data_IF_486897736642
#
_entry.id   IF_486897736642
#
_cell.length_a   1.000
_cell.length_b   1.000
_cell.length_c   1.000
_cell.angle_alpha   90.00
_cell.angle_beta   90.00
_cell.angle_gamma   90.00
#
_symmetry.space_group_name_H-M   'P 1'
#
loop_
_entity.id
_entity.type
_entity.pdbx_description
1 polymer ?
#
# COMPACT_ATOMS: atom_id res chain seq x y z
N UNK A 1 -9.72 -14.70 2.95
CA UNK A 1 -8.57 -15.34 4.19
C UNK A 1 -7.46 -15.54 3.92
N UNK A 2 -6.33 -15.70 4.48
CA UNK A 2 -4.98 -16.05 4.39
C UNK A 2 -4.32 -17.13 4.78
N UNK A 3 -4.36 -17.94 3.62
CA UNK A 3 -3.63 -19.27 4.16
C UNK A 3 -2.26 -19.03 4.68
N UNK A 4 -1.54 -19.60 5.76
CA UNK A 4 -0.20 -20.08 6.38
C UNK A 4 -0.02 -21.49 6.77
N UNK A 5 1.45 -21.49 6.84
CA UNK A 5 1.80 -22.96 7.44
C UNK A 5 2.65 -22.83 8.65
N UNK A 6 1.89 -23.80 9.82
CA UNK A 6 3.02 -23.28 11.19
C UNK A 6 3.90 -24.47 10.85
N UNK A 7 5.11 -23.93 10.23
CA UNK A 7 6.18 -24.93 10.14
C UNK A 7 6.94 -26.17 11.00
N UNK A 8 6.56 -25.47 12.52
CA UNK A 8 6.96 -26.41 14.25
C UNK A 8 6.10 -27.67 14.09
N UNK A 9 4.92 -27.35 13.64
CA UNK A 9 3.42 -28.67 13.61
C UNK A 9 3.33 -28.91 12.29
N UNK A 10 3.70 -28.63 11.06
CA UNK A 10 3.36 -29.18 9.92
C UNK A 10 2.12 -28.46 9.48
N UNK A 11 1.31 -27.98 10.23
CA UNK A 11 -0.21 -27.36 10.24
C UNK A 11 -0.03 -26.51 9.18
N UNK A 12 -1.42 -26.91 8.06
CA UNK A 12 -2.00 -25.25 7.17
C UNK A 12 -3.11 -24.58 8.14
N UNK A 13 -2.64 -23.31 8.42
CA UNK A 13 -4.32 -22.72 8.94
C UNK A 13 -4.63 -21.61 8.62
N UNK A 14 -5.87 -20.96 8.05
CA UNK A 14 -6.43 -20.00 7.67
C UNK A 14 -6.47 -18.40 8.97
N UNK A 15 -5.83 -17.20 8.44
CA UNK A 15 -6.10 -16.30 9.13
C UNK A 15 -7.04 -15.11 8.67
N UNK A 16 -7.79 -14.49 9.23
CA UNK A 16 -8.27 -12.86 9.18
C UNK A 16 -7.58 -11.77 8.29
N UNK A 17 -6.22 -11.61 9.74
CA UNK A 17 -4.84 -11.07 9.38
C UNK A 17 -4.07 -11.18 9.85
N UNK A 18 -2.87 -10.89 9.27
CA UNK A 18 -1.15 -11.14 9.82
C UNK A 18 -0.64 -9.80 9.87
N UNK A 19 0.00 -9.38 10.94
CA UNK A 19 0.82 -8.13 10.29
C UNK A 19 2.36 -8.93 11.27
N UNK A 20 3.17 -8.76 10.65
CA UNK A 20 5.09 -8.54 10.65
C UNK A 20 5.48 -7.47 11.26
N UNK A 21 5.99 -7.93 12.85
CA UNK A 21 6.69 -6.91 13.32
C UNK A 21 7.89 -7.32 13.53
N UNK A 22 8.97 -6.89 13.05
CA UNK A 22 10.57 -7.51 13.40
C UNK A 22 10.43 -9.34 13.60
N UNK A 23 11.14 -9.68 14.40
CA UNK A 23 11.14 -11.42 14.30
C UNK A 23 9.79 -11.78 14.96
N UNK A 24 8.96 -11.01 14.49
CA UNK A 24 7.59 -11.49 15.05
C UNK A 24 6.46 -11.49 14.21
N UNK A 25 5.78 -12.37 13.66
CA UNK A 25 4.46 -11.89 13.01
C UNK A 25 2.94 -12.43 13.88
N UNK A 26 1.87 -11.47 13.87
CA UNK A 26 0.90 -11.34 14.61
C UNK A 26 -0.43 -12.14 13.55
N UNK A 27 -1.29 -12.99 14.35
CA UNK A 27 -1.92 -13.64 13.36
C UNK A 27 -3.43 -13.42 13.74
N UNK A 28 -4.68 -12.87 13.34
CA UNK A 28 -5.87 -12.87 14.15
C UNK A 28 -6.45 -13.98 12.93
N UNK A 29 -7.59 -14.67 13.79
CA UNK A 29 -8.41 -15.62 13.02
C UNK A 29 -9.68 -15.69 12.94
N UNK A 30 -9.99 -14.20 13.43
CA UNK A 30 -11.28 -13.58 12.65
C UNK A 30 -11.32 -12.02 12.87
N UNK A 31 -12.06 -11.26 12.55
CA UNK A 31 -12.17 -9.66 12.59
C UNK A 31 -12.11 -9.11 13.33
N UNK A 32 -12.75 -9.92 14.91
CA UNK A 32 -12.45 -8.92 16.19
C UNK A 32 -11.92 -10.09 16.88
N UNK A 33 -10.86 -10.66 16.33
CA UNK A 33 -10.36 -11.90 17.36
C UNK A 33 -9.10 -10.94 17.98
N UNK A 34 -8.62 -11.92 18.71
CA UNK A 34 -6.69 -11.64 19.71
C UNK A 34 -6.42 -12.00 18.64
N UNK A 35 -5.24 -10.99 18.51
CA UNK A 35 -3.65 -11.26 17.74
C UNK A 35 -3.13 -12.46 18.40
N UNK A 36 -2.39 -13.45 17.86
CA UNK A 36 -2.00 -14.26 18.49
C UNK A 36 0.26 -14.20 17.60
N UNK A 37 1.06 -13.98 19.11
CA UNK A 37 2.23 -13.94 18.17
C UNK A 37 2.97 -14.85 18.22
N UNK A 38 3.65 -15.23 16.89
CA UNK A 38 4.04 -16.32 16.14
C UNK A 38 5.68 -15.47 15.66
N UNK A 39 7.00 -16.50 15.90
CA UNK A 39 8.40 -16.19 15.23
C UNK A 39 8.08 -16.36 13.85
N UNK A 40 8.24 -15.22 13.18
CA UNK A 40 8.72 -15.21 11.89
C UNK A 40 9.61 -16.15 11.23
N UNK A 41 9.98 -16.53 11.63
CA UNK A 41 11.34 -18.03 11.06
C UNK A 41 9.92 -19.56 10.93
N UNK A 42 8.78 -19.38 11.90
CA UNK A 42 8.12 -20.21 11.89
C UNK A 42 6.83 -20.63 11.05
N UNK A 43 6.46 -19.21 10.33
CA UNK A 43 5.55 -18.93 9.61
C UNK A 43 5.60 -18.99 8.28
N UNK A 44 5.06 -19.90 7.25
CA UNK A 44 5.16 -19.08 6.17
C UNK A 44 3.69 -19.22 5.38
N UNK A 45 3.63 -17.99 4.47
CA UNK A 45 2.44 -18.05 3.91
C UNK A 45 2.03 -18.61 2.45
N UNK A 46 0.76 -19.52 2.97
CA UNK A 46 1.14 -20.53 1.74
C UNK A 46 -0.36 -19.84 0.24
N UNK A 47 -1.30 -19.56 0.98
CA UNK A 47 -1.75 -18.14 0.28
C UNK A 47 -0.87 -16.84 0.46
N UNK A 48 -0.18 -16.91 -0.64
CA UNK A 48 0.01 -15.15 -1.52
C UNK A 48 -0.85 -15.28 -1.87
N UNK A 49 -2.10 -14.40 -1.15
CA UNK A 49 -3.36 -13.82 -1.87
C UNK A 49 -2.24 -13.34 -3.41
N UNK A 50 -2.40 -14.03 -4.52
CA UNK A 50 -1.57 -13.95 -5.77
C UNK A 50 -1.42 -12.72 -5.68
N UNK A 51 0.01 -12.29 -5.42
CA UNK A 51 0.63 -10.97 -5.32
C UNK A 51 -0.17 -10.34 -6.41
N UNK A 52 -0.80 -9.86 -6.02
CA UNK A 52 -2.08 -9.05 -7.25
C UNK A 52 -1.49 -7.97 -7.23
N UNK A 53 -1.12 -8.18 -8.49
CA UNK A 53 -0.21 -7.41 -9.40
C UNK A 53 -0.51 -5.74 -9.40
N UNK A 54 0.48 -4.88 -8.50
CA UNK A 54 -0.51 -4.26 -8.13
C UNK A 54 -0.67 -3.33 -9.58
N UNK A 55 -1.83 -2.80 -9.79
CA UNK A 55 -1.57 -1.71 -11.20
C UNK A 55 -1.00 -1.19 -10.91
N UNK A 56 -0.20 -0.41 -11.83
CA UNK A 56 0.45 0.78 -11.51
C UNK A 56 0.27 1.77 -12.54
N UNK A 57 -0.54 2.65 -11.94
CA UNK A 57 -0.44 4.29 -12.52
C UNK A 57 0.41 5.00 -12.72
N UNK A 58 0.31 5.54 -14.11
CA UNK A 58 1.84 6.87 -14.01
C UNK A 58 0.93 8.19 -14.74
N UNK A 59 1.26 9.10 -14.45
CA UNK A 59 1.20 10.33 -14.99
C UNK A 59 2.17 11.20 -14.52
N UNK A 60 2.31 12.39 -15.59
CA UNK A 60 3.15 13.36 -15.43
C UNK A 60 2.77 14.90 -14.11
N UNK A 61 4.13 15.06 -13.94
CA UNK A 61 3.92 15.93 -12.87
C UNK A 61 5.39 16.70 -12.53
N UNK A 62 5.14 17.96 -12.91
CA UNK A 62 6.39 19.00 -12.75
C UNK A 62 7.32 19.00 -11.85
N UNK A 63 8.60 18.51 -11.95
CA UNK A 63 9.41 18.41 -10.67
C UNK A 63 10.14 19.55 -10.00
N UNK A 64 9.62 20.15 -8.70
CA UNK A 64 9.93 21.23 -7.85
C UNK A 64 11.47 21.45 -7.81
N UNK A 65 11.95 20.12 -7.72
CA UNK A 65 13.47 21.06 -7.76
C UNK A 65 14.08 20.93 -9.07
N UNK A 66 13.87 20.53 -10.60
CA UNK A 66 14.26 20.50 -11.26
C UNK A 66 13.86 21.25 -12.63
N UNK A 67 12.08 21.29 -12.26
CA UNK A 67 11.40 21.62 -13.31
C UNK A 67 11.28 21.15 -14.24
N UNK A 68 11.55 20.07 -14.67
CA UNK A 68 11.17 19.56 -15.77
C UNK A 68 10.30 18.42 -15.14
N UNK A 69 9.91 17.78 -16.35
CA UNK A 69 8.42 16.93 -16.25
C UNK A 69 8.82 15.61 -16.11
N UNK A 70 8.55 15.30 -15.17
CA UNK A 70 9.13 13.69 -14.61
C UNK A 70 7.28 12.74 -14.38
N UNK A 71 7.68 11.51 -14.40
CA UNK A 71 6.61 10.28 -14.29
C UNK A 71 6.35 9.91 -12.91
N UNK A 72 5.32 10.68 -12.02
CA UNK A 72 4.79 9.41 -11.38
C UNK A 72 4.39 8.60 -11.04
N UNK A 73 4.77 7.61 -9.90
CA UNK A 73 4.04 6.31 -10.23
C UNK A 73 3.28 6.31 -9.06
N UNK A 74 2.21 5.08 -9.42
CA UNK A 74 1.18 5.31 -8.04
C UNK A 74 0.15 4.01 -7.63
N UNK A 75 0.32 3.24 -6.93
CA UNK A 75 -1.01 2.38 -7.41
C UNK A 75 -2.40 3.29 -6.40
N UNK A 76 -3.50 2.04 -6.97
CA UNK A 76 -4.87 2.77 -6.58
C UNK A 76 -5.75 1.38 -6.03
N UNK A 77 -6.10 1.35 -5.23
CA UNK A 77 -7.25 0.11 -4.61
C UNK A 77 -7.77 0.28 -3.68
N UNK A 78 -9.18 -0.43 -3.57
CA UNK A 78 -10.42 -0.22 -2.36
C UNK A 78 -9.61 -0.29 -1.35
N UNK A 79 -9.73 -0.02 -0.23
CA UNK A 79 -9.46 -0.12 1.09
C UNK A 79 -9.42 -1.89 1.41
N UNK A 80 -10.44 -1.98 0.61
CA UNK A 80 -10.02 -3.86 0.88
C UNK A 80 -9.55 -4.66 0.30
N UNK A 81 -8.30 -4.05 -0.87
CA UNK A 81 -7.41 -4.90 -1.55
C UNK A 81 -7.14 -5.15 -2.60
N UNK A 82 -8.38 -5.18 -3.67
CA UNK A 82 -8.70 -5.29 -5.11
C UNK A 82 -8.17 -3.98 -5.54
N UNK A 83 -7.42 -4.16 -6.93
CA UNK A 83 -6.96 -2.66 -7.52
C UNK A 83 -8.55 -2.16 -7.91
N UNK A 84 -8.39 -0.82 -8.02
CA UNK A 84 -9.42 0.30 -8.64
C UNK A 84 -8.75 0.52 -10.37
N UNK A 85 -9.66 0.14 -10.66
CA UNK A 85 -9.34 0.06 -12.48
C UNK A 85 -10.67 0.64 -13.22
N UNK A 86 -9.73 1.43 -14.03
CA UNK A 86 -10.99 2.31 -14.99
C UNK A 86 -11.43 1.89 -15.92
N UNK A 87 -12.68 1.68 -16.37
CA UNK A 87 -13.50 2.40 -15.55
C UNK A 87 -14.37 2.21 -14.05
N UNK A 88 -14.21 3.16 -13.42
CA UNK A 88 -14.54 3.07 -11.99
C UNK A 88 -15.49 2.35 -11.77
N UNK A 89 -15.42 1.08 -10.83
CA UNK A 89 -16.66 0.38 -10.21
C UNK A 89 -17.52 1.64 -9.04
N UNK A 90 -18.17 2.43 -9.40
CA UNK A 90 -18.99 3.44 -8.40
C UNK A 90 -20.03 2.92 -7.61
N UNK A 91 -20.69 1.53 -8.17
CA UNK A 91 -20.98 1.34 -7.08
C UNK A 91 -20.60 0.63 -5.68
N UNK A 92 -19.60 -0.19 -5.75
CA UNK A 92 -18.55 -0.83 -4.86
C UNK A 92 -17.98 0.52 -4.06
N UNK A 93 -17.57 1.08 -4.72
CA UNK A 93 -17.20 2.67 -3.64
C UNK A 93 -17.74 3.47 -3.43
N UNK A 94 -18.92 3.52 -3.65
CA UNK A 94 -20.41 4.39 -3.19
C UNK A 94 -20.62 3.32 -2.10
N UNK A 95 -21.19 1.91 -1.88
CA UNK A 95 -21.05 1.21 -1.17
C UNK A 95 -20.10 0.85 0.19
N UNK A 96 -18.78 1.22 -0.03
CA UNK A 96 -17.76 1.02 0.64
C UNK A 96 -17.71 2.40 1.66
N UNK A 97 -18.22 3.54 1.07
CA UNK A 97 -18.58 4.74 1.97
C UNK A 97 -18.31 4.70 3.36
N UNK A 98 -17.27 5.36 4.37
CA UNK A 98 -17.49 5.16 6.08
C UNK A 98 -18.48 6.96 5.87
N UNK A 99 -18.89 6.68 7.18
CA UNK A 99 -19.66 8.01 7.85
C UNK A 99 -18.80 8.61 7.97
N UNK A 100 -17.42 9.01 8.42
CA UNK A 100 -16.23 10.18 7.71
C UNK A 100 -16.50 10.64 6.81
N UNK A 101 -16.52 9.34 5.47
CA UNK A 101 -16.40 10.30 4.08
C UNK A 101 -17.33 10.99 3.51
N UNK A 102 -18.72 10.46 4.07
CA UNK A 102 -20.43 11.05 4.14
C UNK A 102 -20.24 12.42 4.70
N UNK A 103 -19.52 12.24 5.73
CA UNK A 103 -19.55 13.85 6.41
C UNK A 103 -18.46 14.31 5.45
N UNK A 104 -17.43 14.53 5.15
CA UNK A 104 -16.23 14.71 4.53
C UNK A 104 -17.28 16.00 3.15
N UNK A 105 -17.25 15.05 2.43
CA UNK A 105 -18.55 14.81 1.36
C UNK A 105 -19.24 16.57 1.66
N UNK A 106 -20.19 16.27 3.04
CA UNK A 106 -20.95 17.73 3.32
C UNK A 106 -19.73 19.10 3.43
N UNK A 107 -18.91 18.61 3.98
CA UNK A 107 -18.24 19.76 4.27
C UNK A 107 -17.32 20.68 2.72
N UNK A 108 -16.88 19.59 1.74
CA UNK A 108 -16.61 19.55 0.51
C UNK A 108 -17.31 19.57 -0.45
N UNK A 109 -18.96 20.03 -1.53
CA UNK A 109 -19.61 19.61 -1.51
C UNK A 109 -18.60 19.39 -3.46
N UNK A 110 -18.20 19.85 -3.81
CA UNK A 110 -17.16 19.77 -4.74
C UNK A 110 -16.63 17.97 -5.42
N UNK A 111 -16.21 17.81 -4.47
CA UNK A 111 -15.02 16.63 -3.83
C UNK A 111 -15.78 15.08 -3.36
N UNK A 112 -15.65 14.70 -4.11
CA UNK A 112 -16.10 12.95 -3.53
C UNK A 112 -15.23 12.20 -3.17
N UNK A 113 -15.31 12.19 -2.03
CA UNK A 113 -14.33 11.05 -0.78
C UNK A 113 -14.88 9.82 -0.95
N UNK A 114 -13.56 9.04 -1.49
CA UNK A 114 -13.90 7.43 -1.08
C UNK A 114 -12.74 6.81 -0.49
N UNK A 115 -13.17 5.80 -0.17
CA UNK A 115 -12.05 4.96 0.62
C UNK A 115 -11.50 3.97 -0.25
N UNK A 116 -10.13 4.77 -0.69
CA UNK A 116 -9.15 4.29 -1.49
C UNK A 116 -8.08 3.78 -0.60
N UNK A 117 -7.18 3.34 -1.40
CA UNK A 117 -5.72 3.24 -0.59
C UNK A 117 -4.82 3.77 -1.88
N UNK A 118 -3.91 4.95 -1.91
CA UNK A 118 -3.02 5.20 -2.89
C UNK A 118 -1.75 4.89 -1.91
N UNK A 119 -0.22 5.30 -2.84
CA UNK A 119 0.56 5.45 -2.10
C UNK A 119 0.70 6.26 -0.51
N UNK A 120 1.45 5.32 0.16
CA UNK A 120 1.83 6.20 1.62
C UNK A 120 0.73 5.62 2.63
N UNK A 121 -0.49 5.16 2.06
CA UNK A 121 -1.67 5.00 2.85
C UNK A 121 -1.62 3.60 3.34
N UNK A 122 -0.86 2.66 2.63
CA UNK A 122 -0.97 1.44 3.16
C UNK A 122 0.58 1.27 2.87
N UNK A 123 1.33 0.21 4.44
CA UNK A 123 2.51 0.38 4.01
C UNK A 123 2.72 -1.06 3.63
N UNK A 124 1.86 -2.30 3.88
CA UNK A 124 1.85 -3.75 3.19
C UNK A 124 2.29 -3.10 1.30
N UNK A 125 1.29 -2.21 1.02
CA UNK A 125 2.03 -2.04 -0.28
C UNK A 125 2.93 -1.21 -1.25
N UNK A 126 3.14 -0.10 -0.08
CA UNK A 126 4.25 0.68 0.01
C UNK A 126 5.57 0.09 -0.50
N UNK A 127 5.72 -1.23 0.44
CA UNK A 127 7.06 -1.65 0.64
C UNK A 127 7.10 -2.89 -0.41
N UNK A 128 5.85 -3.05 -1.37
CA UNK A 128 5.54 -4.47 -2.31
C UNK A 128 6.32 -3.42 -3.39
N UNK A 129 5.43 -1.99 -3.65
CA UNK A 129 5.98 -1.54 -4.61
C UNK A 129 7.15 -0.84 -5.04
N UNK A 130 7.92 -0.43 -3.38
CA UNK A 130 9.25 0.12 -3.34
C UNK A 130 10.28 -1.74 -4.08
N UNK A 131 10.35 -2.31 -3.41
CA UNK A 131 10.54 -3.31 -3.89
C UNK A 131 10.53 -3.52 -5.58
N UNK A 132 9.82 -3.43 -6.26
CA UNK A 132 9.14 -3.81 -7.67
C UNK A 132 10.26 -2.34 -8.54
N UNK A 133 10.29 -1.23 -7.60
CA UNK A 133 10.51 0.08 -8.30
C UNK A 133 11.74 0.72 -7.28
N UNK A 134 12.72 0.68 -6.66
CA UNK A 134 13.70 0.93 -6.21
C UNK A 134 14.46 1.97 -6.63
N UNK A 135 14.41 2.00 -7.72
CA UNK A 135 15.88 3.28 -8.57
C UNK A 135 14.48 4.50 -8.63
N UNK A 136 13.02 3.92 -8.31
CA UNK A 136 12.00 5.73 -8.75
C UNK A 136 11.43 5.92 -7.54
N UNK A 137 11.10 5.20 -6.16
CA UNK A 137 10.68 5.06 -4.88
C UNK A 137 11.97 5.08 -3.88
N UNK A 138 11.80 6.05 -3.16
CA UNK A 138 12.26 5.87 -1.70
C UNK A 138 11.62 5.95 -0.71
N UNK A 139 11.53 5.60 0.67
CA UNK A 139 11.18 6.13 2.30
C UNK A 139 12.05 7.40 2.29
N UNK A 140 10.90 8.23 2.52
CA UNK A 140 11.51 9.79 3.05
C UNK A 140 10.71 10.27 3.88
N UNK A 141 11.21 11.31 5.13
CA UNK A 141 10.44 11.78 6.27
C UNK A 141 9.79 13.16 5.53
N UNK A 142 8.07 12.97 5.79
CA UNK A 142 7.36 14.51 5.83
C UNK A 142 7.93 14.99 6.59
N UNK A 143 7.93 16.59 6.54
CA UNK A 143 7.87 17.45 7.83
C UNK A 143 6.35 17.59 7.88
N UNK A 144 5.32 18.06 7.08
CA UNK A 144 4.15 18.00 7.12
C UNK A 144 3.43 16.92 8.03
N UNK A 145 3.45 15.92 7.23
CA UNK A 145 2.83 14.28 7.81
C UNK A 145 3.69 14.47 9.09
N UNK A 146 4.21 14.58 9.51
CA UNK A 146 5.57 14.11 10.57
C UNK A 146 5.60 12.61 10.88
N UNK A 147 5.87 11.91 9.63
CA UNK A 147 5.84 10.69 9.42
C UNK A 147 7.03 9.82 8.34
N UNK A 148 7.48 8.83 7.98
CA UNK A 148 8.43 8.18 6.69
C UNK A 148 7.07 7.50 6.16
N UNK A 149 7.42 8.25 4.92
CA UNK A 149 6.33 7.43 3.85
C UNK A 149 7.38 7.19 2.03
N UNK A 150 6.53 6.79 1.38
CA UNK A 150 6.79 6.40 0.37
C UNK A 150 6.70 7.38 -0.37
N UNK A 151 8.32 7.47 -1.29
CA UNK A 151 8.09 9.03 -2.22
C UNK A 151 8.39 8.51 -3.43
N UNK A 152 8.10 8.96 -4.71
CA UNK A 152 8.32 8.94 -5.79
C UNK A 152 9.72 10.12 -5.95
N UNK A 153 10.73 9.62 -6.78
CA UNK A 153 12.07 10.25 -7.32
C UNK A 153 11.83 10.76 -8.78
N UNK A 154 12.42 11.69 -9.07
CA UNK A 154 12.08 12.66 -10.05
C UNK A 154 13.62 11.72 -11.05
N UNK A 155 13.19 11.14 -12.39
CA UNK A 155 14.19 10.66 -13.52
C UNK A 155 15.07 11.08 -13.62
N UNK A 156 15.02 12.93 -13.92
CA UNK A 156 16.21 13.53 -13.93
C UNK A 156 17.29 14.11 -12.82
N UNK A 157 16.44 13.63 -11.49
CA UNK A 157 17.09 14.26 -10.34
C UNK A 157 18.18 13.62 -9.97
N UNK A 158 17.48 11.75 -10.41
CA UNK A 158 18.22 10.36 -10.25
C UNK A 158 19.45 10.96 -10.71
N UNK A 159 19.44 10.68 -12.43
CA UNK A 159 20.94 10.63 -13.61
C UNK A 159 21.31 11.38 -13.00
N UNK A 160 20.87 12.63 -12.48
CA UNK A 160 22.65 13.70 -12.68
C UNK A 160 23.18 13.21 -10.82
N UNK A 161 22.87 12.26 -10.29
CA UNK A 161 23.63 11.79 -9.21
C UNK A 161 24.25 10.58 -10.18
N UNK A 162 24.51 9.88 -10.84
CA UNK A 162 24.78 8.45 -11.25
C UNK A 162 26.34 9.08 -12.06
N UNK A 163 25.52 9.74 -12.75
CA UNK A 163 27.07 10.76 -13.86
C UNK A 163 28.01 11.67 -13.04
N UNK A 164 28.16 11.54 -11.80
CA UNK A 164 29.14 12.34 -10.69
C UNK A 164 30.09 11.56 -10.77
N UNK A 165 30.33 10.74 -11.40
CA UNK A 165 31.56 9.43 -10.75
C UNK A 165 32.33 9.22 -11.83
#
# INVERSE_FOLDING_TARGET
MIKFKDKRNDIIKEAYDIEFKDNKVFIKFTKNGKAYGYSSSNIEILNKQADSELFIYTFKHNCYKCKRDTNILTYITFKYGSNLVYPWDKNKLNNEKTGDGILNHTVYEEMEFYPIDIIGLNKKYDNIFLNKYPKRLKVGFSKTENELYLMNLCEHCVESREGSL
#
